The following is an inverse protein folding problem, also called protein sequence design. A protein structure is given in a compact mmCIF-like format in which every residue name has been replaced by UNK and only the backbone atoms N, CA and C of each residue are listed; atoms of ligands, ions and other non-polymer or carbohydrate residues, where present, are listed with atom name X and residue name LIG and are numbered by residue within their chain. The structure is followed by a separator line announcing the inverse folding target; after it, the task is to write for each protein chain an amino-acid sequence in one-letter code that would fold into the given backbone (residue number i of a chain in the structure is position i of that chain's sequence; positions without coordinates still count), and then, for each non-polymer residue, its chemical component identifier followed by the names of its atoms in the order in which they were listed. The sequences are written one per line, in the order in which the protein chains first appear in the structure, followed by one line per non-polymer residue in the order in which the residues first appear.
data_IF_453030369622
#
_entry.id   IF_453030369622
#
_cell.length_a   1.000
_cell.length_b   1.000
_cell.length_c   1.000
_cell.angle_alpha   90.00
_cell.angle_beta   90.00
_cell.angle_gamma   90.00
#
_symmetry.space_group_name_H-M   'P 1'
#
loop_
_entity.id
_entity.type
_entity.pdbx_description
1 polymer ?
#
# COMPACT_ATOMS: atom_id res chain seq x y z
N UNK A 1 -65.30 19.50 5.78
CA UNK A 1 -65.53 18.37 5.56
C UNK A 1 -65.00 17.55 4.15
N UNK A 2 -64.50 16.75 4.09
CA UNK A 2 -63.96 15.77 3.02
C UNK A 2 -62.55 16.64 2.14
N UNK A 3 -61.52 15.64 1.85
CA UNK A 3 -59.87 15.96 1.68
C UNK A 3 -59.68 15.43 0.31
N UNK A 4 -58.52 15.13 -0.70
CA UNK A 4 -58.31 15.31 -1.65
C UNK A 4 -58.40 13.80 -2.52
N UNK A 5 -58.44 13.35 -3.69
CA UNK A 5 -57.86 12.55 -4.76
C UNK A 5 -56.61 12.78 -5.11
N UNK A 6 -55.88 11.60 -5.08
CA UNK A 6 -54.33 11.34 -5.56
C UNK A 6 -54.41 11.03 -7.11
N UNK A 7 -53.35 11.35 -7.88
CA UNK A 7 -53.29 10.51 -9.09
C UNK A 7 -51.23 10.68 -8.55
N UNK A 8 -51.17 9.03 -8.04
CA UNK A 8 -49.88 8.50 -8.15
C UNK A 8 -48.53 9.07 -9.41
N UNK A 9 -47.71 9.26 -9.34
CA UNK A 9 -46.61 8.80 -10.79
C UNK A 9 -45.19 8.78 -9.85
N UNK A 10 -44.82 7.48 -9.86
CA UNK A 10 -43.84 6.56 -9.09
C UNK A 10 -43.05 6.46 -10.23
N UNK A 11 -41.81 7.11 -10.12
CA UNK A 11 -40.57 7.48 -10.61
C UNK A 11 -39.56 6.23 -9.82
N UNK A 12 -39.25 5.23 -10.32
CA UNK A 12 -38.17 4.86 -9.61
C UNK A 12 -36.98 5.18 -10.81
N UNK A 13 -35.95 5.55 -9.93
CA UNK A 13 -34.51 5.50 -10.26
C UNK A 13 -34.06 5.04 -9.04
N UNK A 14 -33.12 4.18 -8.85
CA UNK A 14 -31.66 3.44 -8.49
C UNK A 14 -31.02 2.31 -9.34
N UNK A 15 -30.37 3.24 -10.77
CA UNK A 15 -29.35 2.23 -11.21
C UNK A 15 -28.25 2.19 -9.69
N UNK A 16 -27.58 1.17 -9.44
CA UNK A 16 -26.60 0.10 -9.53
C UNK A 16 -26.46 -0.06 -10.92
N UNK A 17 -25.19 0.20 -11.20
CA UNK A 17 -23.68 -0.82 -11.18
C UNK A 17 -22.60 -0.40 -11.57
N UNK A 18 -21.35 -0.58 -11.31
CA UNK A 18 -20.19 -0.57 -12.03
C UNK A 18 -19.25 0.70 -11.84
N UNK A 19 -18.31 0.79 -10.98
CA UNK A 19 -17.23 1.95 -11.45
C UNK A 19 -16.33 0.99 -12.24
N UNK A 20 -16.25 2.78 -13.19
CA UNK A 20 -15.48 2.72 -14.38
C UNK A 20 -14.03 2.73 -13.50
N UNK A 21 -13.12 1.43 -13.97
CA UNK A 21 -12.00 1.92 -14.40
C UNK A 21 -11.45 2.89 -15.44
N UNK A 22 -10.57 3.77 -15.13
CA UNK A 22 -10.69 5.09 -16.20
C UNK A 22 -8.15 4.27 -16.81
N UNK A 23 -9.14 4.21 -17.74
CA UNK A 23 -7.74 3.77 -18.41
C UNK A 23 -7.16 5.13 -19.05
N UNK A 24 -6.22 5.53 -18.47
CA UNK A 24 -5.26 6.25 -19.46
C UNK A 24 -3.62 6.02 -19.31
N UNK A 25 -3.82 5.28 -20.09
CA UNK A 25 -2.99 4.95 -21.21
C UNK A 25 -1.62 6.46 -21.89
N UNK A 26 -1.67 6.74 -21.16
CA UNK A 26 -0.66 7.77 -21.97
C UNK A 26 1.19 7.23 -22.64
N UNK A 27 1.04 6.95 -23.93
CA UNK A 27 1.85 6.70 -24.28
C UNK A 27 2.85 7.68 -25.19
N UNK A 28 3.95 8.15 -24.59
CA UNK A 28 4.80 8.78 -25.03
C UNK A 28 6.50 8.32 -24.51
N UNK A 29 6.98 7.10 -25.19
CA UNK A 29 8.01 6.52 -25.26
C UNK A 29 8.83 7.02 -25.76
N UNK A 30 9.87 8.58 -25.24
CA UNK A 30 11.08 8.84 -25.87
C UNK A 30 11.91 7.67 -25.87
N UNK A 31 13.17 7.57 -27.08
CA UNK A 31 13.97 6.69 -26.19
C UNK A 31 15.11 7.50 -25.47
N UNK A 32 16.17 6.69 -24.74
CA UNK A 32 17.52 6.65 -25.00
C UNK A 32 17.95 5.48 -25.83
N UNK A 33 18.37 4.98 -26.45
CA UNK A 33 20.28 5.16 -26.65
C UNK A 33 21.06 3.88 -26.00
N UNK A 34 21.68 2.87 -26.63
CA UNK A 34 22.58 1.83 -26.70
C UNK A 34 23.77 2.24 -25.53
N UNK A 35 23.62 1.32 -24.49
CA UNK A 35 24.97 0.96 -24.06
C UNK A 35 24.94 -0.23 -23.89
N UNK A 36 25.17 -1.21 -24.88
CA UNK A 36 25.47 -2.49 -24.70
C UNK A 36 26.21 -3.15 -23.31
N UNK A 37 25.63 -4.10 -22.81
CA UNK A 37 26.41 -5.14 -21.54
C UNK A 37 26.33 -6.55 -22.55
N UNK A 38 27.37 -7.21 -23.00
CA UNK A 38 27.64 -8.00 -23.23
C UNK A 38 27.93 -9.29 -21.64
N UNK A 39 26.88 -9.52 -21.21
CA UNK A 39 27.43 -10.90 -20.54
C UNK A 39 27.56 -12.46 -20.95
N UNK A 40 28.73 -12.36 -21.58
CA UNK A 40 29.50 -13.71 -21.91
C UNK A 40 28.97 -14.66 -21.00
N UNK A 41 28.37 -15.99 -21.16
CA UNK A 41 27.94 -17.42 -20.69
C UNK A 41 29.23 -17.81 -20.56
N UNK A 42 29.71 -18.39 -19.19
CA UNK A 42 30.27 -19.38 -19.00
C UNK A 42 30.13 -20.44 -18.79
N UNK A 43 29.42 -21.68 -19.12
CA UNK A 43 29.23 -22.85 -18.59
C UNK A 43 30.57 -23.51 -18.00
N UNK A 44 30.73 -24.18 -16.95
CA UNK A 44 31.12 -25.17 -16.08
C UNK A 44 30.15 -26.39 -15.73
N UNK A 45 30.34 -27.43 -16.16
CA UNK A 45 29.81 -28.86 -15.47
C UNK A 45 30.89 -28.73 -13.96
N UNK A 46 30.17 -29.47 -13.21
CA UNK A 46 30.49 -30.15 -11.76
C UNK A 46 29.76 -31.18 -11.44
N UNK A 47 30.07 -32.03 -11.70
CA UNK A 47 28.77 -33.29 -10.88
C UNK A 47 29.73 -33.40 -9.22
N UNK A 48 29.09 -34.41 -8.54
CA UNK A 48 29.21 -34.66 -6.92
C UNK A 48 28.54 -33.98 -6.00
N UNK A 49 28.08 -34.63 -5.03
CA UNK A 49 27.49 -36.58 -4.93
C UNK A 49 26.97 -36.24 -3.75
N UNK A 50 25.68 -36.80 -3.42
CA UNK A 50 25.12 -37.06 -2.22
C UNK A 50 25.58 -37.36 -0.77
N UNK A 51 24.82 -36.81 0.32
CA UNK A 51 25.30 -37.08 1.99
C UNK A 51 23.78 -37.04 2.32
N UNK A 52 22.76 -37.96 2.94
CA UNK A 52 22.01 -38.37 3.55
C UNK A 52 22.58 -37.80 4.76
N UNK A 53 20.46 -37.63 5.61
CA UNK A 53 20.45 -37.55 7.35
C UNK A 53 21.34 -37.07 8.21
N UNK A 54 20.66 -36.15 8.56
CA UNK A 54 19.61 -36.63 10.24
C UNK A 54 18.64 -35.59 10.47
N UNK A 55 17.72 -36.16 10.51
CA UNK A 55 16.99 -35.94 11.92
C UNK A 55 16.53 -34.77 12.63
N UNK A 56 15.19 -34.29 12.65
CA UNK A 56 14.70 -34.11 14.13
C UNK A 56 15.19 -32.66 14.55
N UNK A 57 13.63 -31.45 14.74
CA UNK A 57 12.22 -32.47 15.35
C UNK A 57 11.44 -30.92 14.55
N UNK A 58 9.77 -31.62 14.27
CA UNK A 58 8.79 -30.98 14.56
C UNK A 58 8.36 -29.15 14.31
N UNK A 59 7.72 -29.24 13.41
CA UNK A 59 6.71 -28.69 13.06
C UNK A 59 5.74 -28.53 12.21
N UNK A 60 4.96 -29.40 12.03
CA UNK A 60 3.92 -29.71 11.36
C UNK A 60 3.08 -28.12 10.82
N UNK A 61 3.40 -27.47 10.48
CA UNK A 61 2.48 -26.50 9.99
C UNK A 61 1.55 -26.51 9.28
N UNK A 62 0.47 -27.02 9.22
CA UNK A 62 -0.29 -27.35 8.40
C UNK A 62 -0.21 -26.11 7.34
N UNK A 63 -0.55 -26.67 6.07
CA UNK A 63 -0.12 -25.61 5.13
C UNK A 63 -1.78 -25.62 4.78
N UNK A 64 -2.58 -24.89 5.88
CA UNK A 64 -3.59 -24.01 5.47
C UNK A 64 -4.06 -22.97 4.68
N UNK A 65 -3.62 -23.02 3.22
CA UNK A 65 -3.50 -21.75 2.56
C UNK A 65 -2.71 -20.82 2.64
N UNK A 66 -1.88 -20.44 1.39
CA UNK A 66 -0.65 -19.65 1.72
C UNK A 66 -1.20 -17.92 1.50
N UNK A 67 -2.13 -18.19 2.71
CA UNK A 67 -2.64 -16.80 3.07
C UNK A 67 -1.81 -15.68 3.93
N UNK A 68 -0.98 -14.69 2.87
CA UNK A 68 -0.46 -13.90 3.76
C UNK A 68 -1.11 -13.18 5.09
N UNK A 69 -0.67 -13.50 6.35
CA UNK A 69 -0.79 -13.18 7.66
C UNK A 69 -0.03 -11.72 7.89
N UNK A 70 -0.83 -10.82 8.11
CA UNK A 70 -0.42 -9.81 8.27
C UNK A 70 -0.47 -9.33 10.05
N UNK A 71 0.16 -9.19 11.37
CA UNK A 71 0.18 -8.85 12.29
C UNK A 71 0.02 -7.36 12.15
N UNK A 72 -0.82 -6.54 12.73
CA UNK A 72 -0.77 -4.89 12.82
C UNK A 72 -1.24 -4.68 14.34
N UNK A 73 -0.44 -3.57 15.19
CA UNK A 73 -0.73 -3.22 16.52
C UNK A 73 -2.27 -2.60 16.44
N UNK A 74 -2.89 -2.65 17.65
CA UNK A 74 -3.77 -2.31 18.12
C UNK A 74 -4.26 -0.86 18.45
N UNK A 75 -4.51 -0.35 17.33
CA UNK A 75 -4.28 1.62 17.40
C UNK A 75 -5.69 2.25 17.39
N UNK A 76 -6.11 3.13 18.19
CA UNK A 76 -7.27 3.70 18.19
C UNK A 76 -7.68 4.31 16.50
N UNK A 77 -9.11 4.46 16.63
CA UNK A 77 -9.66 4.77 15.30
C UNK A 77 -9.19 5.79 14.44
N UNK A 78 -8.66 6.75 15.48
CA UNK A 78 -8.25 8.24 15.27
C UNK A 78 -6.83 7.84 14.77
N UNK A 79 -5.67 7.32 15.59
CA UNK A 79 -4.19 7.50 15.14
C UNK A 79 -4.10 6.68 13.95
N UNK A 80 -5.26 5.19 13.94
CA UNK A 80 -4.61 5.16 12.58
C UNK A 80 -5.59 5.71 11.06
N UNK A 81 -6.21 6.73 11.49
CA UNK A 81 -7.11 7.74 10.63
C UNK A 81 -5.74 8.75 10.54
N UNK A 82 -5.12 8.83 11.24
CA UNK A 82 -4.22 10.22 11.58
C UNK A 82 -2.66 9.57 10.32
N UNK A 83 -2.33 8.20 10.72
CA UNK A 83 -1.61 7.34 10.05
C UNK A 83 -1.62 7.46 8.39
N UNK A 84 -3.33 6.73 8.45
CA UNK A 84 -3.35 6.75 6.98
C UNK A 84 -3.17 8.28 6.17
N UNK A 85 -3.49 9.06 6.92
CA UNK A 85 -3.77 10.65 6.02
C UNK A 85 -1.84 11.00 6.23
N UNK A 86 -0.79 10.56 6.86
CA UNK A 86 0.87 10.98 6.93
C UNK A 86 1.21 9.62 5.77
N UNK A 87 0.61 8.57 5.44
CA UNK A 87 1.44 8.01 4.58
C UNK A 87 2.08 8.60 3.21
N UNK A 88 0.98 9.28 3.06
CA UNK A 88 1.89 9.78 1.54
C UNK A 88 2.77 10.80 1.57
N UNK A 89 2.65 11.62 2.54
CA UNK A 89 3.94 12.41 3.12
C UNK A 89 5.29 11.76 3.47
N UNK A 90 5.22 10.32 3.96
CA UNK A 90 6.05 9.39 4.25
C UNK A 90 6.46 9.03 3.17
N UNK A 91 6.05 8.69 1.79
CA UNK A 91 6.49 8.33 1.23
C UNK A 91 7.07 9.16 0.00
N UNK A 92 7.01 9.99 0.18
CA UNK A 92 7.36 11.29 -0.50
C UNK A 92 8.45 11.43 0.25
N UNK A 93 9.13 11.50 1.62
CA UNK A 93 10.37 12.17 2.34
C UNK A 93 10.80 10.45 1.66
N UNK A 94 10.49 9.36 1.55
CA UNK A 94 11.42 8.29 1.25
C UNK A 94 12.19 8.14 0.03
N UNK A 95 10.96 9.06 -1.08
CA UNK A 95 11.34 8.62 -2.58
C UNK A 95 12.54 9.88 -2.49
N UNK A 96 11.99 10.84 -1.75
CA UNK A 96 13.49 12.20 -1.62
C UNK A 96 15.08 11.76 -0.85
N UNK A 97 14.71 10.19 -0.70
CA UNK A 97 16.15 9.68 0.07
C UNK A 97 16.41 10.17 1.54
N UNK A 98 15.35 10.78 2.25
CA UNK A 98 15.08 11.44 3.55
C UNK A 98 14.63 10.46 4.70
N UNK A 99 15.28 10.16 6.01
CA UNK A 99 15.37 9.23 7.15
C UNK A 99 13.73 9.51 7.25
N UNK A 100 12.61 8.75 6.93
CA UNK A 100 11.25 9.22 7.20
C UNK A 100 10.58 7.92 8.11
N UNK A 101 9.93 7.81 9.22
CA UNK A 101 8.92 6.56 10.02
C UNK A 101 8.37 7.35 10.40
N UNK A 102 6.87 6.32 10.62
CA UNK A 102 5.75 6.61 11.60
C UNK A 102 6.15 6.03 12.84
N UNK A 103 5.77 7.19 13.82
CA UNK A 103 5.45 6.49 15.30
C UNK A 103 4.30 6.90 15.87
N UNK A 104 3.37 6.23 16.15
CA UNK A 104 2.17 6.83 16.69
C UNK A 104 1.31 7.39 15.74
N UNK A 105 0.93 8.55 15.76
CA UNK A 105 0.28 9.45 14.93
C UNK A 105 0.94 10.44 14.50
N UNK A 106 2.43 10.34 14.25
CA UNK A 106 3.70 11.07 14.14
C UNK A 106 4.32 10.75 12.84
N UNK A 107 4.48 11.32 12.22
CA UNK A 107 5.47 11.21 10.86
C UNK A 107 7.09 12.28 11.45
N UNK A 108 8.29 11.43 11.55
CA UNK A 108 8.95 11.50 11.67
C UNK A 108 10.18 11.83 10.70
N UNK A 109 10.77 13.35 10.01
CA UNK A 109 11.58 12.77 8.86
C UNK A 109 12.94 13.70 9.57
N UNK A 110 14.44 12.66 9.05
CA UNK A 110 15.35 13.36 9.78
C UNK A 110 15.09 14.54 10.96
N UNK A 111 14.66 13.78 11.98
CA UNK A 111 14.42 13.08 13.36
C UNK A 111 13.50 14.66 13.76
N UNK A 112 12.94 15.44 12.72
CA UNK A 112 11.69 16.54 13.19
C UNK A 112 10.76 15.49 12.94
N UNK A 113 9.62 16.43 14.19
CA UNK A 113 8.53 15.69 14.21
C UNK A 113 6.97 16.09 13.24
N UNK A 114 6.42 15.93 13.25
CA UNK A 114 5.31 16.39 11.86
C UNK A 114 3.98 15.60 12.72
N UNK A 115 2.98 16.58 12.95
CA UNK A 115 1.26 15.97 13.18
C UNK A 115 0.60 16.27 12.06
N UNK A 116 -0.53 15.26 11.38
CA UNK A 116 -1.43 15.51 10.73
C UNK A 116 -2.38 16.48 10.93
N UNK A 117 -2.30 18.19 10.37
CA UNK A 117 -3.58 18.86 10.68
C UNK A 117 -4.52 18.38 9.81
N UNK A 118 -5.48 18.68 10.58
CA UNK A 118 -6.35 18.00 9.74
C UNK A 118 -7.47 19.02 8.87
N UNK A 119 -7.44 20.37 9.67
CA UNK A 119 -7.76 21.29 8.82
C UNK A 119 -6.77 22.24 7.37
N UNK A 120 -5.55 21.68 7.56
CA UNK A 120 -4.49 21.94 6.30
C UNK A 120 -4.49 20.87 5.28
N UNK A 121 -5.39 19.91 5.83
CA UNK A 121 -5.09 18.69 5.35
C UNK A 121 -2.91 18.30 4.82
N UNK A 122 -2.13 18.63 5.75
CA UNK A 122 -0.89 18.40 5.25
C UNK A 122 -0.14 17.85 7.34
N UNK A 123 0.67 17.79 7.01
CA UNK A 123 1.99 17.68 8.26
C UNK A 123 2.47 18.53 8.54
N UNK A 124 1.96 19.24 9.66
CA UNK A 124 2.57 20.43 10.28
C UNK A 124 3.58 20.00 11.46
N UNK A 125 5.08 20.55 11.31
CA UNK A 125 5.41 20.88 12.55
C UNK A 125 5.25 20.83 13.69
N UNK A 126 4.93 19.56 14.23
CA UNK A 126 4.92 19.49 15.91
C UNK A 126 6.13 20.09 17.25
N UNK A 127 6.18 21.24 17.19
CA UNK A 127 7.06 21.86 17.95
C UNK A 127 6.72 21.36 19.60
N UNK A 128 7.42 20.98 20.25
CA UNK A 128 7.43 20.25 21.85
C UNK A 128 8.06 21.59 22.44
#
# INVERSE_FOLDING_TARGET
MFAPSRARRVVTHAGLEDGRCSDTNNSVREAPNEKNFAIKQRKSDREHETSDATSNEASATDTGSGKRVCVSEDFTEQVRKARSSLIPSLKESLAAGKNAYLRLDKLIVNGNSYVYDENKKRPVPSFK
#
